data_IF_295591851320
#
_entry.id   IF_295591851320
#
_cell.length_a   1.000
_cell.length_b   1.000
_cell.length_c   1.000
_cell.angle_alpha   90.00
_cell.angle_beta   90.00
_cell.angle_gamma   90.00
#
_symmetry.space_group_name_H-M   'P 1'
#
loop_
_entity.id
_entity.type
_entity.pdbx_description
1 polymer ?
#
# COMPACT_ATOMS: atom_id res chain seq x y z
N UNK A 1 -14.79 1.71 9.25
CA UNK A 1 -14.06 2.72 8.72
C UNK A 1 -12.49 2.11 9.63
N UNK A 2 -12.39 2.26 11.10
CA UNK A 2 -11.41 2.48 11.45
C UNK A 2 -10.35 0.63 10.92
N UNK A 3 -10.69 -0.09 11.24
CA UNK A 3 -10.09 -1.38 10.69
C UNK A 3 -9.68 -1.53 9.19
N UNK A 4 -10.10 -0.87 8.33
CA UNK A 4 -10.30 -0.71 7.02
C UNK A 4 -9.12 0.39 6.70
N UNK A 5 -8.94 1.74 7.90
CA UNK A 5 -7.77 2.20 7.54
C UNK A 5 -6.34 2.11 7.85
N UNK A 6 -6.88 1.09 9.25
CA UNK A 6 -5.75 0.53 9.65
C UNK A 6 -4.87 -0.78 8.44
N UNK A 7 -5.74 -1.37 8.47
CA UNK A 7 -5.00 -2.36 7.05
C UNK A 7 -4.83 -1.30 6.00
N UNK A 8 -5.19 -0.11 5.03
CA UNK A 8 -5.08 0.50 4.01
C UNK A 8 -3.67 1.14 4.41
N UNK A 9 -2.92 1.88 5.56
CA UNK A 9 -2.26 2.42 5.51
C UNK A 9 -0.92 1.10 6.06
N UNK A 10 -1.38 0.10 6.23
CA UNK A 10 -0.08 -0.94 6.19
C UNK A 10 0.43 -1.80 5.50
N UNK A 11 -0.25 -1.33 4.00
CA UNK A 11 -0.03 -1.49 2.54
C UNK A 11 0.92 -0.73 2.66
N UNK A 12 1.54 0.35 3.05
CA UNK A 12 2.41 0.95 2.47
C UNK A 12 4.19 0.63 3.35
N UNK A 13 3.99 -0.35 3.84
CA UNK A 13 5.09 -0.45 4.44
C UNK A 13 5.74 -1.58 3.77
N UNK A 14 6.85 -2.09 3.36
CA UNK A 14 7.30 -3.06 2.05
C UNK A 14 7.58 -4.14 2.87
N UNK A 15 7.19 -4.16 4.46
CA UNK A 15 7.74 -5.59 5.22
C UNK A 15 7.72 -6.70 4.53
N UNK A 16 6.57 -7.21 4.01
CA UNK A 16 6.03 -8.03 3.40
C UNK A 16 7.02 -8.33 1.66
N UNK A 17 7.46 -7.09 1.26
CA UNK A 17 8.16 -7.55 -0.05
C UNK A 17 9.77 -7.51 0.11
N UNK A 18 10.15 -7.14 1.42
CA UNK A 18 11.40 -6.80 1.80
C UNK A 18 12.50 -8.49 1.41
N UNK A 19 11.81 -9.50 1.85
CA UNK A 19 12.17 -10.94 1.19
C UNK A 19 12.41 -11.28 -0.32
N UNK A 20 11.32 -10.38 -1.12
CA UNK A 20 11.06 -10.87 -2.21
C UNK A 20 12.22 -9.59 -3.22
N UNK A 21 12.72 -8.62 -2.38
CA UNK A 21 12.91 -7.34 -2.98
C UNK A 21 14.66 -7.98 -2.59
N UNK A 22 14.97 -8.60 -1.62
CA UNK A 22 16.56 -9.39 -1.44
C UNK A 22 16.61 -10.23 -2.22
N UNK A 23 16.11 -11.27 -2.75
CA UNK A 23 16.18 -12.13 -4.04
C UNK A 23 16.39 -11.50 -4.90
N UNK A 24 16.07 -10.39 -5.59
CA UNK A 24 16.24 -9.67 -6.74
C UNK A 24 16.70 -8.42 -6.58
N UNK A 25 17.73 -8.80 -5.59
CA UNK A 25 18.72 -7.45 -5.63
C UNK A 25 18.53 -5.84 -5.59
N UNK A 26 17.11 -5.45 -5.19
CA UNK A 26 16.76 -4.60 -4.97
C UNK A 26 16.49 -3.76 -3.64
N UNK A 27 16.88 -2.44 -3.55
CA UNK A 27 16.55 -1.71 -2.31
C UNK A 27 14.68 -1.69 -1.90
N UNK A 28 14.51 -1.36 -0.55
CA UNK A 28 13.06 -1.54 0.06
C UNK A 28 12.78 0.09 -0.71
N UNK A 29 13.71 1.13 -1.10
CA UNK A 29 13.22 2.20 -1.75
C UNK A 29 12.80 2.36 -3.12
N UNK A 30 13.05 1.99 -3.67
CA UNK A 30 12.50 1.12 -5.01
C UNK A 30 11.12 0.30 -4.83
N UNK A 31 10.91 -0.13 -4.21
CA UNK A 31 9.19 -0.30 -4.28
C UNK A 31 8.22 0.31 -3.33
N UNK A 32 8.59 1.78 -2.66
CA UNK A 32 8.36 2.48 -1.75
C UNK A 32 6.87 3.37 -2.94
N UNK A 33 7.88 3.62 -3.94
CA UNK A 33 6.80 4.24 -5.16
C UNK A 33 5.78 3.61 -5.75
N UNK A 34 6.17 2.56 -5.90
CA UNK A 34 4.76 1.21 -5.78
C UNK A 34 3.82 1.54 -4.73
N UNK A 35 4.22 1.14 -3.03
CA UNK A 35 3.56 1.03 -2.12
C UNK A 35 2.61 2.84 -2.17
N UNK A 36 3.69 3.71 -2.80
CA UNK A 36 2.79 5.20 -2.40
C UNK A 36 1.71 5.26 -3.62
N UNK A 37 1.56 4.22 -4.44
CA UNK A 37 1.16 4.87 -5.76
C UNK A 37 -0.43 3.98 -5.36
N UNK A 38 -0.41 3.07 -4.80
CA UNK A 38 -1.09 2.00 -4.47
C UNK A 38 -2.36 2.58 -3.41
N UNK A 39 -1.27 2.78 -2.48
CA UNK A 39 -1.90 3.88 -1.18
C UNK A 39 -2.87 4.89 -1.76
N UNK A 40 -2.79 5.77 -2.47
CA UNK A 40 -3.31 6.82 -2.83
C UNK A 40 -4.28 6.22 -3.77
N UNK A 41 -4.31 4.67 -5.13
CA UNK A 41 -5.24 4.76 -5.69
C UNK A 41 -6.42 3.71 -4.68
N UNK A 42 -5.96 2.77 -3.94
CA UNK A 42 -6.85 2.15 -3.10
C UNK A 42 -7.71 3.19 -2.13
N UNK A 43 -6.85 4.43 -1.43
CA UNK A 43 -7.71 5.19 -0.86
C UNK A 43 -8.75 6.33 -1.70
N UNK A 44 -8.77 6.03 -2.65
CA UNK A 44 -9.69 6.72 -3.78
C UNK A 44 -10.54 6.23 -4.04
N UNK A 45 -10.76 4.52 -4.43
CA UNK A 45 -11.43 4.01 -5.01
C UNK A 45 -12.52 3.49 -3.57
N UNK A 46 -12.13 3.48 -2.61
CA UNK A 46 -12.82 3.00 -1.40
C UNK A 46 -13.65 4.85 -0.58
N UNK A 47 -12.93 5.54 -0.59
CA UNK A 47 -13.99 6.86 -0.42
C UNK A 47 -14.38 6.97 -1.54
N UNK A 48 -14.61 6.99 -2.49
CA UNK A 48 -15.65 6.63 -3.73
C UNK A 48 -16.87 5.85 -3.30
N UNK A 49 -16.40 4.66 -2.72
CA UNK A 49 -17.48 3.21 -2.36
C UNK A 49 -18.38 3.90 -1.17
N UNK A 50 -17.17 4.67 0.20
CA UNK A 50 -18.20 5.01 0.83
C UNK A 50 -18.93 6.11 0.72
N UNK A 51 -18.38 6.81 -0.53
CA UNK A 51 -19.55 8.50 -0.57
C UNK A 51 -20.52 7.90 -1.60
N UNK A 52 -20.63 6.86 -2.29
CA UNK A 52 -21.69 6.46 -2.64
C UNK A 52 -22.61 5.55 -2.51
N UNK A 53 -21.98 4.76 -1.42
CA UNK A 53 -22.94 4.07 -0.90
C UNK A 53 -22.97 4.06 0.76
#
# INVERSE_FOLDING_TARGET
AIAWGDAWTNMIQPFWALPALGIAGLGARDIMGYCVVTLLVTGVIVAAGFLIF
#
